data_IF_536503992726
#
_entry.id   IF_536503992726
#
_cell.length_a   1.000
_cell.length_b   1.000
_cell.length_c   1.000
_cell.angle_alpha   90.00
_cell.angle_beta   90.00
_cell.angle_gamma   90.00
#
_symmetry.space_group_name_H-M   'P 1'
#
loop_
_entity.id
_entity.type
_entity.pdbx_description
1 polymer ?
#
# COMPACT_ATOMS: atom_id res chain seq x y z
N UNK A 1 7.46 10.79 -18.93
CA UNK A 1 7.76 9.11 -19.08
C UNK A 1 7.23 9.06 -17.76
N UNK A 2 6.83 7.93 -17.79
CA UNK A 2 6.38 6.67 -16.86
C UNK A 2 7.07 5.94 -16.57
N UNK A 3 8.12 5.59 -15.72
CA UNK A 3 9.08 4.43 -15.73
C UNK A 3 8.31 3.28 -14.49
N UNK A 4 7.86 2.32 -14.87
CA UNK A 4 6.93 1.45 -14.01
C UNK A 4 8.10 -0.06 -13.62
N UNK A 5 8.69 0.42 -12.32
CA UNK A 5 10.25 -0.76 -12.23
C UNK A 5 9.62 -1.90 -11.77
N UNK A 6 8.50 -2.29 -11.16
CA UNK A 6 7.66 -3.86 -10.36
C UNK A 6 5.91 -3.48 -10.78
N UNK A 7 5.56 -4.70 -11.15
CA UNK A 7 4.28 -4.55 -11.27
C UNK A 7 3.71 -5.09 -9.52
N UNK A 8 2.94 -4.58 -8.91
CA UNK A 8 2.24 -4.29 -7.57
C UNK A 8 1.56 -6.06 -7.53
N UNK A 9 1.01 -6.37 -8.48
CA UNK A 9 0.09 -7.55 -8.58
C UNK A 9 1.09 -8.83 -8.93
N UNK A 10 2.16 -8.65 -9.31
CA UNK A 10 3.25 -9.53 -9.99
C UNK A 10 4.11 -10.37 -8.61
N UNK A 11 4.65 -9.02 -7.63
CA UNK A 11 4.87 -9.31 -6.35
C UNK A 11 4.32 -9.54 -5.63
N UNK A 12 3.00 -8.97 -5.10
CA UNK A 12 2.37 -9.94 -4.14
C UNK A 12 2.01 -11.37 -4.58
N UNK A 13 1.05 -11.34 -5.59
CA UNK A 13 1.11 -12.81 -5.94
C UNK A 13 2.68 -13.56 -6.18
N UNK A 14 3.63 -13.31 -6.23
CA UNK A 14 5.00 -13.97 -5.90
C UNK A 14 4.88 -14.18 -4.36
N UNK A 15 4.77 -13.08 -3.58
CA UNK A 15 5.03 -13.52 -2.39
C UNK A 15 3.91 -14.00 -1.59
N UNK A 16 2.97 -13.69 -2.22
CA UNK A 16 1.59 -15.36 -1.55
C UNK A 16 1.24 -17.13 -2.06
N UNK A 17 2.32 -17.11 -3.82
CA UNK A 17 2.81 -18.12 -3.75
C UNK A 17 3.51 -19.15 -2.92
N UNK A 18 4.69 -18.00 -2.24
CA UNK A 18 5.57 -18.96 -1.29
C UNK A 18 4.98 -19.17 0.16
N UNK A 19 4.83 -19.94 0.41
CA UNK A 19 4.53 -20.18 1.82
C UNK A 19 5.17 -20.11 2.98
N UNK A 20 6.18 -20.02 3.22
CA UNK A 20 7.49 -18.83 4.40
C UNK A 20 6.69 -17.42 3.79
N UNK A 21 6.84 -16.97 3.01
CA UNK A 21 6.61 -15.65 2.50
C UNK A 21 4.45 -15.46 2.90
N UNK A 22 4.11 -16.09 2.79
CA UNK A 22 2.11 -16.30 2.84
C UNK A 22 2.63 -16.31 4.05
N UNK A 23 3.56 -16.91 5.03
CA UNK A 23 2.83 -17.36 6.29
C UNK A 23 3.39 -15.89 7.20
N UNK A 24 4.21 -15.50 6.94
CA UNK A 24 4.78 -13.79 7.63
C UNK A 24 4.07 -13.25 7.36
N UNK A 25 2.95 -13.24 6.39
CA UNK A 25 2.14 -11.84 5.39
C UNK A 25 1.04 -11.78 6.16
N UNK A 26 0.80 -13.54 7.02
CA UNK A 26 -0.51 -13.61 8.47
C UNK A 26 -0.50 -13.23 8.88
N UNK A 27 0.57 -12.62 10.00
CA UNK A 27 0.62 -11.35 11.01
C UNK A 27 -0.51 -10.89 11.46
N UNK A 28 -0.58 -10.03 10.33
CA UNK A 28 -2.52 -9.17 10.38
C UNK A 28 -3.49 -9.75 10.29
N UNK A 29 -3.25 -11.09 9.78
CA UNK A 29 -4.72 -11.89 9.89
C UNK A 29 -4.47 -12.20 11.36
N UNK A 30 -3.47 -13.18 11.62
CA UNK A 30 -3.59 -13.65 13.07
C UNK A 30 -3.67 -12.43 14.15
N UNK A 31 -3.31 -11.81 14.21
CA UNK A 31 -2.92 -10.71 15.53
C UNK A 31 -4.29 -9.55 15.42
N UNK A 32 -4.85 -9.14 14.23
CA UNK A 32 -5.45 -8.10 14.37
C UNK A 32 -7.12 -8.61 13.00
N UNK A 33 -6.71 -9.65 12.38
CA UNK A 33 -7.97 -10.16 11.51
C UNK A 33 -9.64 -10.24 12.08
N UNK A 34 -9.21 -10.41 13.47
CA UNK A 34 -10.86 -10.17 14.61
C UNK A 34 -11.04 -9.29 15.02
N UNK A 35 -12.46 -8.88 14.50
CA UNK A 35 -12.59 -7.45 15.91
C UNK A 35 -12.12 -7.52 17.39
N UNK A 36 -10.88 -7.52 17.53
CA UNK A 36 -10.81 -7.11 18.84
C UNK A 36 -11.39 -6.20 19.84
N UNK A 37 -11.52 -5.91 20.80
CA UNK A 37 -11.96 -5.31 22.13
C UNK A 37 -10.18 -5.25 22.67
N UNK A 38 -9.92 -4.41 22.75
CA UNK A 38 -8.26 -4.07 23.08
C UNK A 38 -7.49 -4.95 23.06
N UNK A 39 -6.54 -5.52 22.48
CA UNK A 39 -4.91 -5.44 23.08
C UNK A 39 -4.06 -4.72 23.67
N UNK A 40 -4.23 -4.99 24.98
CA UNK A 40 -3.03 -4.74 26.10
C UNK A 40 -1.89 -4.83 25.65
N UNK A 41 -1.28 -4.57 24.48
CA UNK A 41 0.29 -4.69 24.01
C UNK A 41 0.47 -2.82 24.22
N UNK A 42 1.68 -2.93 24.56
CA UNK A 42 2.13 -1.80 24.63
C UNK A 42 2.92 -0.59 23.76
N UNK A 43 2.64 -1.17 22.27
CA UNK A 43 2.72 -0.25 21.07
C UNK A 43 1.57 -0.65 19.98
N UNK A 44 1.14 0.80 19.76
CA UNK A 44 0.47 0.74 18.54
C UNK A 44 0.88 0.81 17.11
N UNK A 45 0.16 -0.57 16.65
CA UNK A 45 0.60 -0.47 15.31
C UNK A 45 -0.35 -0.13 14.28
N UNK A 46 0.05 0.32 12.87
CA UNK A 46 -1.07 0.67 12.15
C UNK A 46 -2.39 -0.04 11.73
N UNK A 47 -2.64 -1.33 12.49
CA UNK A 47 -3.55 -2.05 12.58
C UNK A 47 -4.38 -1.75 13.63
N UNK A 48 -4.22 -0.64 14.83
CA UNK A 48 -4.77 -0.33 16.01
C UNK A 48 -5.72 1.21 15.49
N UNK A 49 -4.83 1.61 14.78
CA UNK A 49 -5.61 2.62 13.78
C UNK A 49 -7.30 2.67 13.56
N UNK A 50 -8.17 3.21 13.80
CA UNK A 50 -9.67 3.70 13.51
C UNK A 50 -10.02 3.30 11.92
N UNK A 51 -8.72 4.07 11.27
CA UNK A 51 -8.92 3.57 9.71
C UNK A 51 -9.22 1.84 9.65
N UNK A 52 -8.67 1.08 10.22
CA UNK A 52 -8.26 -0.14 9.79
C UNK A 52 -9.70 -0.99 10.42
N UNK A 53 -9.96 -0.15 11.80
CA UNK A 53 -11.01 -0.81 12.73
C UNK A 53 -12.12 -0.55 11.57
N UNK A 54 -12.66 0.33 11.02
CA UNK A 54 -13.64 0.92 9.82
C UNK A 54 -13.67 -0.47 8.79
N UNK A 55 -12.18 -0.54 8.32
CA UNK A 55 -12.25 -1.64 7.25
C UNK A 55 -12.55 -2.77 7.64
N UNK A 56 -12.67 -3.39 8.99
CA UNK A 56 -13.09 -4.48 9.23
C UNK A 56 -13.90 -4.46 9.47
N UNK A 57 -14.84 -3.49 9.85
CA UNK A 57 -16.38 -3.77 10.29
C UNK A 57 -17.13 -3.44 8.97
N UNK A 58 -16.44 -3.26 7.53
CA UNK A 58 -17.06 -3.15 6.32
C UNK A 58 -16.68 -4.25 5.66
N UNK A 59 -15.94 -5.22 6.18
CA UNK A 59 -15.89 -6.23 5.62
C UNK A 59 -14.59 -6.43 4.98
N UNK A 60 -14.18 -5.42 4.72
CA UNK A 60 -12.68 -5.21 3.46
C UNK A 60 -11.59 -6.55 3.32
N UNK A 61 -11.45 -6.80 4.81
CA UNK A 61 -10.39 -7.77 5.18
C UNK A 61 -10.46 -9.24 5.48
N UNK A 62 -11.89 -9.67 4.73
CA UNK A 62 -12.43 -10.79 4.87
C UNK A 62 -11.63 -12.10 4.03
N UNK A 63 -10.79 -11.89 3.04
CA UNK A 63 -9.82 -12.97 2.60
C UNK A 63 -8.36 -13.15 3.88
N UNK A 64 -8.13 -14.19 3.93
CA UNK A 64 -6.35 -14.51 4.15
C UNK A 64 -5.65 -14.10 4.13
N UNK A 65 -5.82 -14.31 2.19
CA UNK A 65 -4.60 -13.30 1.41
C UNK A 65 -4.47 -12.40 1.65
N UNK A 66 -5.50 -11.29 1.78
CA UNK A 66 -6.09 -10.00 2.04
C UNK A 66 -4.75 -8.94 2.35
N UNK A 67 -4.21 -8.09 1.19
CA UNK A 67 -3.28 -7.68 1.89
C UNK A 67 -3.43 -6.19 1.97
N UNK A 68 -2.66 -5.38 3.31
CA UNK A 68 -2.78 -3.41 3.63
C UNK A 68 -1.35 -3.44 2.69
N UNK A 69 -1.28 -2.23 2.48
CA UNK A 69 -0.32 -1.32 1.89
C UNK A 69 0.25 -0.14 2.40
N UNK A 70 0.58 0.71 2.32
CA UNK A 70 0.77 2.30 2.48
C UNK A 70 1.33 2.49 1.21
N UNK A 71 1.02 3.69 0.61
CA UNK A 71 1.34 4.38 -0.51
C UNK A 71 2.46 5.50 -0.19
N UNK A 72 3.36 5.64 -0.89
CA UNK A 72 4.48 6.85 -0.49
C UNK A 72 4.52 7.46 -1.26
N UNK A 73 4.14 8.86 -1.41
CA UNK A 73 4.43 9.57 -2.63
C UNK A 73 5.69 10.97 -2.54
N UNK A 74 6.80 10.53 -2.94
CA UNK A 74 7.66 11.76 -2.90
C UNK A 74 7.88 12.76 -4.13
N UNK A 75 7.79 13.61 -4.25
CA UNK A 75 8.04 14.86 -5.07
C UNK A 75 9.20 15.55 -4.85
N UNK A 76 9.99 15.02 -6.31
CA UNK A 76 11.15 15.90 -6.51
C UNK A 76 10.95 16.99 -7.14
N UNK A 77 10.91 18.31 -7.14
CA UNK A 77 10.95 19.03 -7.98
C UNK A 77 12.34 20.27 -7.76
N UNK A 78 13.29 20.25 -8.96
CA UNK A 78 13.90 21.13 -9.32
C UNK A 78 14.05 23.16 -9.02
N UNK A 79 14.51 23.46 -8.31
CA UNK A 79 14.75 24.60 -7.92
C UNK A 79 14.79 25.88 -9.50
N UNK A 80 16.40 25.26 -10.20
CA UNK A 80 17.23 25.42 -10.61
C UNK A 80 16.38 24.75 -12.59
N UNK A 81 15.49 23.63 -12.65
CA UNK A 81 15.07 23.12 -14.30
C UNK A 81 13.37 23.48 -13.70
N UNK A 82 12.41 23.22 -14.90
CA UNK A 82 11.58 22.54 -15.09
C UNK A 82 11.06 21.47 -15.15
N UNK A 83 12.29 20.34 -14.52
CA UNK A 83 12.12 19.12 -14.21
C UNK A 83 11.22 19.16 -13.15
N UNK A 84 10.69 17.90 -13.17
CA UNK A 84 9.97 17.55 -11.58
C UNK A 84 10.08 16.19 -11.86
N UNK A 85 10.48 15.28 -11.05
CA UNK A 85 10.10 13.57 -10.64
C UNK A 85 9.17 13.41 -9.51
N UNK A 86 8.04 12.44 -9.74
CA UNK A 86 7.48 11.47 -8.84
C UNK A 86 7.70 10.35 -8.17
N UNK A 87 7.99 9.97 -7.32
CA UNK A 87 8.62 8.60 -6.88
C UNK A 87 7.38 7.98 -6.26
N UNK A 88 6.48 7.16 -6.78
CA UNK A 88 5.59 6.42 -5.97
C UNK A 88 5.97 5.38 -5.23
N UNK A 89 5.70 4.79 -3.88
CA UNK A 89 6.70 3.66 -3.97
C UNK A 89 4.89 2.80 -2.43
N UNK A 90 5.13 1.42 -2.90
CA UNK A 90 4.30 0.47 -1.88
C UNK A 90 5.02 -0.01 -1.12
N UNK A 91 4.37 -0.14 0.22
CA UNK A 91 5.00 -0.59 1.31
C UNK A 91 3.70 -2.06 1.84
N UNK A 92 4.31 -3.03 2.35
CA UNK A 92 3.34 -4.06 3.00
C UNK A 92 3.48 -3.92 4.54
N UNK A 93 1.72 -3.87 4.68
CA UNK A 93 1.73 -3.44 6.04
C UNK A 93 1.71 -4.65 6.87
N UNK A 94 1.39 -6.16 5.80
CA UNK A 94 0.97 -7.64 6.56
C UNK A 94 1.71 -7.80 7.77
N UNK A 95 2.94 -7.62 7.44
CA UNK A 95 4.05 -8.27 8.10
C UNK A 95 4.34 -7.77 10.09
N UNK A 96 5.01 -8.16 11.01
CA UNK A 96 5.23 -7.09 12.03
C UNK A 96 5.97 -6.41 12.15
N UNK A 97 5.66 -5.59 13.01
CA UNK A 97 6.18 -3.80 12.89
C UNK A 97 8.24 -4.66 13.06
N UNK A 98 8.43 -5.30 13.74
CA UNK A 98 9.96 -5.48 13.75
C UNK A 98 10.36 -6.07 12.32
N UNK A 99 9.47 -7.06 11.86
CA UNK A 99 10.07 -7.63 10.27
C UNK A 99 10.00 -6.59 9.47
N UNK A 100 8.74 -5.32 9.46
CA UNK A 100 8.01 -4.57 8.49
C UNK A 100 9.59 -3.39 8.49
N UNK A 101 10.02 -3.36 9.63
CA UNK A 101 11.10 -2.31 10.01
C UNK A 101 12.69 -3.12 9.26
N UNK A 102 13.03 -4.36 9.49
CA UNK A 102 13.81 -5.22 8.86
C UNK A 102 14.22 -4.66 7.75
N UNK A 103 12.92 -5.22 6.88
CA UNK A 103 12.59 -5.34 5.65
C UNK A 103 12.97 -3.61 4.87
N UNK A 104 12.39 -2.76 5.41
CA UNK A 104 12.80 -1.62 4.96
C UNK A 104 13.83 -1.11 4.94
N UNK A 105 14.53 -1.28 5.86
CA UNK A 105 15.90 -1.19 6.21
C UNK A 105 17.28 -2.08 4.74
N UNK A 106 16.73 -2.87 5.11
CA UNK A 106 17.55 -3.90 4.13
C UNK A 106 17.04 -3.77 2.69
N UNK A 107 16.57 -3.26 2.34
CA UNK A 107 15.63 -2.84 0.97
C UNK A 107 15.13 -4.54 0.24
N UNK A 108 15.34 -4.99 0.96
CA UNK A 108 14.37 -6.71 0.60
C UNK A 108 12.93 -6.39 0.17
N UNK A 109 12.57 -7.20 -0.86
CA UNK A 109 11.25 -7.43 -1.42
C UNK A 109 10.28 -6.71 -0.77
N UNK A 110 10.23 -5.97 -0.16
CA UNK A 110 9.08 -4.84 0.48
C UNK A 110 8.31 -3.43 0.53
N UNK A 111 8.95 -2.78 -0.79
CA UNK A 111 9.18 -2.43 -1.77
C UNK A 111 8.22 -2.36 -2.85
N UNK A 112 7.25 -2.53 -3.20
CA UNK A 112 6.56 -3.57 -4.12
C UNK A 112 6.34 -2.86 -5.70
N UNK A 113 6.23 -1.77 -5.54
CA UNK A 113 5.92 -1.17 -6.86
C UNK A 113 6.99 0.29 -6.89
N UNK A 114 7.97 0.84 -7.43
CA UNK A 114 8.70 2.05 -7.54
C UNK A 114 8.32 2.57 -9.21
N UNK A 115 7.24 3.62 -8.93
CA UNK A 115 7.20 3.96 -10.27
C UNK A 115 7.43 5.57 -10.17
N UNK A 116 8.76 6.07 -10.85
CA UNK A 116 9.42 6.86 -11.37
C UNK A 116 8.87 7.97 -12.63
N UNK A 117 7.68 8.90 -11.90
CA UNK A 117 7.59 9.60 -12.86
C UNK A 117 8.18 11.15 -13.72
N UNK A 118 8.83 11.27 -14.74
CA UNK A 118 9.51 12.60 -15.24
C UNK A 118 8.27 13.34 -16.08
N UNK A 119 8.57 14.74 -15.76
CA UNK A 119 8.24 15.36 -16.40
C UNK A 119 8.83 16.77 -16.91
N UNK A 120 8.35 16.97 -17.60
CA UNK A 120 9.25 18.82 -18.30
C UNK A 120 8.90 20.16 -17.75
N UNK A 121 7.86 19.51 -17.16
CA UNK A 121 6.74 20.66 -16.37
C UNK A 121 6.57 20.44 -14.96
N UNK A 122 6.07 21.39 -14.39
CA UNK A 122 5.46 21.00 -12.45
C UNK A 122 4.10 20.54 -13.65
N UNK A 123 3.65 19.55 -13.62
CA UNK A 123 2.36 18.74 -14.41
C UNK A 123 1.32 18.32 -13.18
N UNK A 124 0.15 18.02 -13.51
CA UNK A 124 -0.77 18.21 -12.40
C UNK A 124 -0.44 16.62 -12.10
N UNK A 125 -0.37 16.56 -11.03
CA UNK A 125 0.14 14.86 -10.53
C UNK A 125 -0.81 14.75 -9.98
N UNK A 126 -1.77 14.90 -10.16
CA UNK A 126 -2.99 13.90 -10.26
C UNK A 126 -3.26 13.19 -11.24
N UNK A 127 -3.64 13.48 -12.63
CA UNK A 127 -3.50 12.72 -13.68
C UNK A 127 -1.97 11.78 -13.74
N UNK A 128 -0.72 12.09 -13.32
CA UNK A 128 0.12 11.01 -12.83
C UNK A 128 -0.11 10.03 -12.39
N UNK A 129 -0.57 10.24 -11.25
CA UNK A 129 -0.48 8.78 -10.43
C UNK A 129 -2.19 8.37 -10.50
N UNK A 130 -3.36 9.35 -10.98
CA UNK A 130 -4.72 8.26 -11.51
C UNK A 130 -4.59 7.02 -12.21
N UNK A 131 -3.73 6.37 -13.06
CA UNK A 131 -3.65 5.02 -12.70
C UNK A 131 -3.05 4.01 -11.81
N UNK A 132 -2.41 4.64 -10.94
CA UNK A 132 -1.83 3.89 -9.32
C UNK A 132 -3.56 3.68 -9.04
N UNK A 133 -4.06 4.58 -8.64
CA UNK A 133 -4.88 5.16 -7.77
C UNK A 133 -6.16 4.32 -8.02
N UNK A 134 -6.67 4.23 -9.77
CA UNK A 134 -7.50 3.08 -10.69
C UNK A 134 -6.76 1.91 -10.02
N UNK A 135 -5.84 1.71 -10.16
CA UNK A 135 -5.03 -0.29 -9.88
C UNK A 135 -5.79 -0.39 -8.27
N UNK A 136 -5.33 0.11 -7.87
CA UNK A 136 -5.99 -0.02 -5.89
C UNK A 136 -7.55 0.04 -5.57
N UNK A 137 -8.13 0.47 -6.85
CA UNK A 137 -9.79 0.61 -6.58
C UNK A 137 -10.07 -0.67 -7.32
N UNK A 138 -9.40 -1.34 -8.38
CA UNK A 138 -9.75 -2.20 -8.34
C UNK A 138 -9.29 -3.83 -7.83
N UNK A 139 -8.49 -3.31 -6.99
CA UNK A 139 -7.98 -4.53 -6.22
C UNK A 139 -8.26 -4.27 -4.80
N UNK A 140 -8.90 -3.24 -4.56
CA UNK A 140 -10.31 -3.52 -3.18
C UNK A 140 -11.37 -4.41 -3.55
N UNK A 141 -11.95 -3.91 -4.88
CA UNK A 141 -13.47 -4.35 -5.27
C UNK A 141 -13.02 -6.24 -5.93
N UNK A 142 -12.08 -6.28 -6.05
CA UNK A 142 -11.88 -7.68 -6.98
C UNK A 142 -10.83 -8.16 -6.05
N UNK A 143 -11.09 -9.54 -5.64
CA UNK A 143 -10.15 -10.24 -5.34
C UNK A 143 -8.91 -10.96 -6.33
N UNK A 144 -7.74 -11.56 -5.95
CA UNK A 144 -6.71 -11.44 -7.16
C UNK A 144 -6.75 -13.02 -6.71
N UNK A 145 -7.01 -13.61 -7.86
CA UNK A 145 -7.13 -15.68 -7.34
C UNK A 145 -5.32 -15.98 -7.63
N UNK A 146 -5.19 -16.52 -7.55
CA UNK A 146 -3.48 -16.99 -6.83
C UNK A 146 -3.75 -18.68 -6.99
N UNK A 147 -2.56 -18.98 -8.27
CA UNK A 147 -2.29 -20.35 -8.58
C UNK A 147 -1.33 -20.73 -8.63
N UNK A 148 -0.87 -21.66 -8.10
CA UNK A 148 0.51 -22.16 -8.19
C UNK A 148 -0.03 -23.96 -8.45
N UNK A 149 1.16 -24.39 -9.73
CA UNK A 149 1.14 -25.63 -10.66
C UNK A 149 -0.54 -25.86 -10.90
N UNK A 150 -0.99 -25.14 -10.96
CA UNK A 150 -2.43 -25.42 -11.75
C UNK A 150 -3.84 -25.79 -10.13
N UNK A 151 -2.96 -25.76 -9.13
CA UNK A 151 -3.83 -25.57 -8.20
C UNK A 151 -4.06 -24.40 -7.50
N UNK A 152 -5.29 -23.78 -7.22
CA UNK A 152 -5.91 -22.78 -6.23
C UNK A 152 -5.00 -22.62 -4.95
N UNK A 153 -4.32 -21.41 -4.71
CA UNK A 153 -3.48 -21.25 -3.28
C UNK A 153 -4.35 -20.67 -2.31
N UNK A 154 -4.52 -19.37 -3.08
CA UNK A 154 -5.41 -18.14 -2.10
C UNK A 154 -6.08 -17.47 -3.06
N UNK A 155 -6.91 -16.57 -2.85
CA UNK A 155 -8.06 -15.31 -2.64
C UNK A 155 -7.26 -13.96 -2.26
N UNK A 156 -6.59 -12.55 -2.92
CA UNK A 156 -6.34 -11.70 -2.02
C UNK A 156 -7.44 -10.30 -2.19
N UNK A 157 -7.83 -9.82 -1.80
CA UNK A 157 -7.40 -8.16 -1.95
C UNK A 157 -6.48 -7.34 -1.57
N UNK A 158 -6.27 -6.07 -2.59
CA UNK A 158 -5.40 -5.68 -1.47
C UNK A 158 -5.60 -3.72 -1.53
N UNK A 159 -5.76 -3.91 -0.13
CA UNK A 159 -6.39 -2.40 0.43
C UNK A 159 -5.10 -1.39 0.91
N UNK A 160 -4.94 -0.18 0.30
CA UNK A 160 -4.50 0.50 0.78
C UNK A 160 -4.95 1.59 1.94
N UNK A 161 -3.92 1.27 3.12
CA UNK A 161 -4.86 1.62 4.47
C UNK A 161 -4.12 3.40 4.50
N UNK A 162 -2.69 3.57 4.39
CA UNK A 162 -1.79 5.10 4.55
C UNK A 162 -1.59 5.71 3.14
N UNK A 163 -1.79 6.49 2.92
CA UNK A 163 -1.09 7.92 1.62
C UNK A 163 -0.06 8.69 2.68
N UNK A 164 0.82 8.25 2.50
CA UNK A 164 2.50 9.41 2.85
C UNK A 164 2.68 10.11 1.95
N UNK A 165 3.08 11.69 1.98
CA UNK A 165 4.14 12.41 1.27
C UNK A 165 4.18 13.64 1.43
N UNK A 166 4.23 14.81 0.59
CA UNK A 166 4.14 16.00 0.81
C UNK A 166 2.87 16.52 0.36
N UNK A 167 2.89 17.84 1.05
CA UNK A 167 1.54 18.61 1.11
C UNK A 167 0.74 18.35 -0.03
N UNK A 168 1.87 19.08 -1.28
CA UNK A 168 1.13 19.62 -2.36
C UNK A 168 0.68 18.07 -2.98
N UNK A 169 1.69 16.75 -3.01
CA UNK A 169 1.25 16.11 -3.18
C UNK A 169 -0.22 15.49 -3.18
N UNK A 170 -0.11 15.41 -1.38
CA UNK A 170 -0.92 14.50 -0.85
C UNK A 170 -2.43 15.45 -0.95
N UNK A 171 -2.43 16.90 -1.08
CA UNK A 171 -3.61 17.89 -1.52
C UNK A 171 -4.19 17.46 -2.82
N UNK A 172 -2.91 16.80 -4.22
CA UNK A 172 -3.91 16.53 -5.40
C UNK A 172 -4.53 14.86 -4.96
N UNK A 173 -4.49 14.37 -4.19
CA UNK A 173 -4.91 12.89 -4.13
C UNK A 173 -6.08 12.76 -2.95
N UNK A 174 -6.79 13.68 -2.32
CA UNK A 174 -7.49 13.78 -1.41
C UNK A 174 -9.22 12.81 -1.85
N UNK A 175 -9.28 13.02 -3.55
CA UNK A 175 -10.34 12.35 -4.04
C UNK A 175 -10.13 10.92 -4.09
N UNK A 176 -9.10 10.26 -3.71
CA UNK A 176 -8.84 9.17 -3.95
C UNK A 176 -9.26 7.96 -2.52
N UNK A 177 -8.95 8.85 -1.12
CA UNK A 177 -9.19 8.87 -0.07
C UNK A 177 -10.88 8.95 -0.12
N UNK A 178 -11.29 9.50 -0.80
CA UNK A 178 -13.02 9.79 -0.96
C UNK A 178 -13.19 8.59 -1.22
N UNK A 179 -13.18 8.10 -2.88
CA UNK A 179 -13.38 6.79 -3.26
C UNK A 179 -13.10 5.70 -2.87
N UNK A 180 -12.09 5.67 -2.06
CA UNK A 180 -11.88 4.04 -1.22
C UNK A 180 -13.20 3.95 -0.10
N UNK A 181 -14.55 5.14 0.07
CA UNK A 181 -14.93 5.14 1.24
C UNK A 181 -14.22 5.02 2.74
N UNK A 182 -13.22 5.62 2.56
CA UNK A 182 -11.97 5.44 4.08
C UNK A 182 -11.68 6.81 4.54
N UNK A 183 -11.57 7.09 5.63
CA UNK A 183 -11.28 8.25 6.19
C UNK A 183 -9.75 7.81 6.00
N UNK A 184 -8.63 7.30 5.31
CA UNK A 184 -7.35 7.28 5.28
C UNK A 184 -6.27 8.25 6.08
N UNK A 185 -5.65 7.67 6.86
CA UNK A 185 -4.64 8.12 7.66
C UNK A 185 -3.63 8.82 6.80
N UNK A 186 -3.64 9.55 6.94
CA UNK A 186 -2.73 11.00 5.99
C UNK A 186 -1.53 11.37 6.63
N UNK A 187 0.25 10.84 6.60
CA UNK A 187 1.09 11.35 7.06
C UNK A 187 1.97 12.45 6.26
N UNK A 188 1.51 13.56 6.10
CA UNK A 188 2.56 14.49 5.47
C UNK A 188 3.92 14.78 6.80
N UNK A 189 4.80 14.57 5.50
CA UNK A 189 6.17 14.83 5.71
C UNK A 189 6.55 16.25 5.57
N UNK A 190 7.09 16.93 6.70
CA UNK A 190 7.95 18.08 6.39
C UNK A 190 9.21 17.75 5.98
N UNK A 191 9.71 18.11 4.53
CA UNK A 191 10.53 18.06 4.20
C UNK A 191 11.42 19.36 4.12
#
# INVERSE_FOLDING_TARGET
>A
MVLLICSLTRKIAYLLCSENKRAALRYRHGNYGKLKSGSNTSYDDTFDADVYQECLKRGLFNLPGSVAVALNIDGLSSKFSNKSFVIAHTVLLNYSPVERYYLILMKEDNVLEVTVICGNHKKNLRSLLRPIIKKFETFCCSPIEIYKNGGHVTSANIHCLTLTGGLVELNSLMDFVVVQGLSLDMVVSDA
#
